data_IF_445357081633
#
_entry.id   IF_445357081633
#
_cell.length_a   1.000
_cell.length_b   1.000
_cell.length_c   1.000
_cell.angle_alpha   90.00
_cell.angle_beta   90.00
_cell.angle_gamma   90.00
#
_symmetry.space_group_name_H-M   'P 1'
#
loop_
_entity.id
_entity.type
_entity.pdbx_description
1 polymer ?
#
# COMPACT_ATOMS: atom_id res chain seq x y z
N UNK A 1 6.64 -54.56 -39.97
CA UNK A 1 6.55 -54.93 -38.90
C UNK A 1 6.69 -53.85 -37.43
N UNK A 2 5.87 -53.53 -36.95
CA UNK A 2 6.11 -52.40 -35.59
C UNK A 2 6.74 -53.39 -34.99
N UNK A 3 8.18 -53.22 -34.42
CA UNK A 3 8.55 -53.46 -33.61
C UNK A 3 8.75 -52.65 -32.06
N UNK A 4 8.48 -53.64 -31.19
CA UNK A 4 7.99 -53.34 -30.06
C UNK A 4 9.36 -52.52 -29.19
N UNK A 5 10.38 -52.75 -29.52
CA UNK A 5 11.71 -52.19 -29.32
C UNK A 5 12.12 -50.70 -29.48
N UNK A 6 11.28 -50.31 -31.18
CA UNK A 6 11.51 -48.88 -31.36
C UNK A 6 10.56 -48.15 -30.92
N UNK A 7 9.53 -48.28 -30.82
CA UNK A 7 8.40 -47.59 -29.74
C UNK A 7 9.25 -47.71 -28.39
N UNK A 8 9.34 -48.76 -27.59
CA UNK A 8 10.23 -48.09 -26.39
C UNK A 8 11.12 -46.91 -26.70
N UNK A 9 12.34 -47.43 -27.49
CA UNK A 9 13.41 -46.33 -28.00
C UNK A 9 12.96 -45.07 -28.27
N UNK A 10 11.85 -44.72 -28.79
CA UNK A 10 11.34 -43.62 -29.28
C UNK A 10 10.91 -42.58 -27.91
N UNK A 11 10.55 -43.21 -27.19
CA UNK A 11 9.50 -43.08 -25.87
C UNK A 11 10.65 -42.75 -24.90
N UNK A 12 11.75 -43.12 -24.71
CA UNK A 12 13.09 -43.14 -24.42
C UNK A 12 13.87 -41.75 -24.61
N UNK A 13 13.81 -42.03 -25.34
CA UNK A 13 14.46 -40.65 -26.42
C UNK A 13 13.93 -39.22 -26.05
N UNK A 14 12.44 -39.44 -25.49
CA UNK A 14 11.37 -38.02 -25.00
C UNK A 14 10.09 -38.16 -26.35
N UNK A 15 9.76 -38.81 -26.96
CA UNK A 15 8.49 -38.75 -27.74
C UNK A 15 7.58 -38.99 -27.01
N UNK A 16 6.82 -37.86 -27.19
CA UNK A 16 5.12 -38.07 -26.69
C UNK A 16 4.44 -39.14 -26.75
N UNK A 17 4.50 -39.69 -28.11
CA UNK A 17 3.24 -40.34 -28.81
C UNK A 17 4.22 -40.83 -30.14
N UNK A 18 3.76 -42.06 -31.07
CA UNK A 18 4.49 -42.26 -32.34
C UNK A 18 3.12 -42.67 -32.90
N UNK A 19 3.61 -42.47 -34.90
CA UNK A 19 2.45 -42.86 -35.57
C UNK A 19 3.49 -43.80 -36.39
N UNK A 20 2.70 -44.94 -36.83
CA UNK A 20 2.59 -45.59 -38.22
C UNK A 20 3.09 -44.62 -39.31
N UNK A 21 3.92 -44.94 -40.20
CA UNK A 21 3.26 -44.26 -41.71
C UNK A 21 2.30 -44.87 -42.56
N UNK A 22 1.71 -43.62 -42.78
CA UNK A 22 0.34 -43.99 -43.33
C UNK A 22 -0.32 -44.09 -42.40
N UNK A 23 -0.96 -43.16 -41.30
CA UNK A 23 -2.16 -43.73 -40.30
C UNK A 23 -3.73 -42.94 -40.50
N UNK A 24 -3.73 -43.89 -40.22
CA UNK A 24 -5.13 -43.63 -40.54
C UNK A 24 -5.95 -42.21 -39.99
N UNK A 25 -6.60 -41.66 -40.82
CA UNK A 25 -7.34 -39.88 -40.97
C UNK A 25 -7.77 -39.92 -39.63
N UNK A 26 -8.59 -40.77 -39.20
CA UNK A 26 -9.15 -40.63 -37.98
C UNK A 26 -8.30 -40.86 -36.32
N UNK A 27 -7.85 -41.76 -37.09
CA UNK A 27 -6.41 -42.08 -35.90
C UNK A 27 -5.63 -40.69 -35.49
N UNK A 28 -5.02 -40.31 -36.65
CA UNK A 28 -4.04 -38.87 -36.66
C UNK A 28 -5.15 -37.56 -35.81
N UNK A 29 -6.21 -37.92 -36.09
CA UNK A 29 -7.14 -36.40 -35.97
C UNK A 29 -6.84 -36.69 -34.32
N UNK A 30 -7.83 -37.48 -34.15
CA UNK A 30 -7.87 -37.89 -32.45
C UNK A 30 -6.40 -37.57 -31.97
N UNK A 31 -5.59 -38.21 -31.89
CA UNK A 31 -3.90 -38.18 -31.19
C UNK A 31 -3.13 -36.70 -31.34
N UNK A 32 -3.60 -36.11 -32.77
CA UNK A 32 -3.24 -34.56 -33.00
C UNK A 32 -3.96 -33.33 -31.95
N UNK A 33 -5.62 -34.20 -31.67
CA UNK A 33 -6.74 -33.67 -30.33
C UNK A 33 -6.10 -33.56 -29.12
N UNK A 34 -5.98 -34.99 -28.78
CA UNK A 34 -5.41 -35.42 -27.60
C UNK A 34 -4.04 -34.58 -26.98
N UNK A 35 -3.00 -34.41 -27.56
CA UNK A 35 -2.18 -33.87 -27.40
C UNK A 35 -1.66 -32.81 -27.85
N UNK A 36 -2.77 -31.48 -28.37
CA UNK A 36 -2.88 -30.15 -28.49
C UNK A 36 -3.58 -30.11 -27.53
N UNK A 37 -4.49 -30.70 -26.96
CA UNK A 37 -5.62 -30.23 -25.82
C UNK A 37 -4.67 -29.51 -24.83
N UNK A 38 -3.69 -29.71 -24.24
CA UNK A 38 -2.84 -29.30 -23.02
C UNK A 38 -2.06 -28.14 -23.80
N UNK A 39 -1.72 -27.92 -24.50
CA UNK A 39 -1.12 -27.08 -25.43
C UNK A 39 -2.20 -25.58 -25.32
N UNK A 40 -3.03 -25.77 -26.29
CA UNK A 40 -4.23 -25.04 -26.10
C UNK A 40 -4.70 -24.65 -24.70
N UNK A 41 -4.86 -25.28 -23.99
CA UNK A 41 -5.58 -25.05 -22.58
C UNK A 41 -4.51 -24.15 -21.74
N UNK A 42 -3.27 -24.49 -21.89
CA UNK A 42 -2.30 -23.38 -21.50
C UNK A 42 -2.51 -22.64 -22.06
N UNK A 43 -2.25 -21.86 -23.44
CA UNK A 43 -2.93 -20.96 -24.48
C UNK A 43 -3.79 -20.00 -23.84
N UNK A 44 -4.65 -20.69 -23.26
CA UNK A 44 -6.43 -20.15 -22.84
C UNK A 44 -6.26 -19.48 -21.37
N UNK A 45 -5.64 -20.54 -20.87
CA UNK A 45 -5.18 -19.78 -19.06
C UNK A 45 -4.00 -18.52 -19.42
N UNK A 46 -3.39 -18.44 -20.42
CA UNK A 46 -2.38 -17.76 -20.32
C UNK A 46 -2.56 -16.88 -21.00
N UNK A 47 -3.89 -16.08 -22.03
CA UNK A 47 -4.66 -15.25 -22.30
C UNK A 47 -5.64 -14.78 -21.08
N UNK A 48 -6.39 -15.46 -20.57
CA UNK A 48 -7.04 -15.41 -19.31
C UNK A 48 -6.55 -14.59 -18.01
N UNK A 49 -5.23 -15.29 -18.02
CA UNK A 49 -4.52 -14.51 -17.13
C UNK A 49 -3.97 -13.29 -17.63
N UNK A 50 -3.64 -13.04 -18.45
CA UNK A 50 -2.93 -11.57 -18.96
C UNK A 50 -3.98 -10.77 -19.02
N UNK A 51 -4.99 -11.28 -19.61
CA UNK A 51 -6.87 -10.53 -19.06
C UNK A 51 -6.58 -9.79 -17.89
N UNK A 52 -6.63 -10.64 -17.03
CA UNK A 52 -7.04 -10.10 -15.78
C UNK A 52 -6.08 -9.36 -15.23
N UNK A 53 -4.83 -9.63 -15.31
CA UNK A 53 -3.58 -8.95 -14.86
C UNK A 53 -3.86 -7.47 -15.38
N UNK A 54 -3.99 -7.14 -16.79
CA UNK A 54 -4.38 -6.11 -17.43
C UNK A 54 -5.70 -4.83 -16.82
N UNK A 55 -6.26 -6.09 -16.61
CA UNK A 55 -7.78 -5.27 -15.68
C UNK A 55 -7.11 -4.60 -14.10
N UNK A 56 -6.36 -5.46 -13.70
CA UNK A 56 -6.09 -4.77 -12.04
C UNK A 56 -5.10 -3.80 -12.43
N UNK A 57 -4.49 -4.42 -13.02
CA UNK A 57 -2.78 -2.96 -13.59
C UNK A 57 -4.04 -1.49 -14.12
N UNK A 58 -5.00 -1.43 -14.85
CA UNK A 58 -5.90 -0.10 -14.86
C UNK A 58 -6.80 0.27 -13.34
N UNK A 59 -6.92 -0.88 -12.47
CA UNK A 59 -7.68 -0.26 -11.18
C UNK A 59 -6.16 0.06 -10.34
N UNK A 60 -5.27 -0.13 -10.37
CA UNK A 60 -4.37 0.03 -9.97
C UNK A 60 -4.10 1.53 -10.21
N UNK A 61 -3.93 2.09 -11.42
CA UNK A 61 -3.45 3.11 -12.15
C UNK A 61 -4.47 4.30 -11.61
N UNK A 62 -5.76 3.97 -11.50
CA UNK A 62 -7.13 4.59 -11.10
C UNK A 62 -6.61 4.65 -10.00
N UNK A 63 -6.63 4.40 -9.17
CA UNK A 63 -6.71 4.13 -7.52
C UNK A 63 -5.03 5.18 -7.29
N UNK A 64 -3.85 5.15 -7.78
CA UNK A 64 -3.23 6.13 -7.75
C UNK A 64 -2.87 7.30 -8.12
N UNK A 65 -3.98 7.28 -9.44
CA UNK A 65 -4.64 8.74 -9.72
C UNK A 65 -5.43 9.37 -8.91
N UNK A 66 -6.12 8.48 -7.70
CA UNK A 66 -6.48 9.69 -6.96
C UNK A 66 -5.47 10.31 -5.85
N UNK A 67 -4.58 9.27 -5.25
CA UNK A 67 -3.82 10.57 -5.20
C UNK A 67 -3.52 11.78 -4.82
N UNK A 68 -2.72 13.05 -4.13
CA UNK A 68 -2.83 14.49 -4.16
C UNK A 68 -1.75 14.42 -5.05
N UNK A 69 -1.18 15.27 -5.69
CA UNK A 69 0.13 15.92 -6.45
C UNK A 69 0.86 16.39 -5.30
N UNK A 70 2.10 16.55 -5.57
CA UNK A 70 2.71 16.99 -4.21
C UNK A 70 2.39 18.29 -4.40
N UNK A 71 2.47 19.20 -3.27
CA UNK A 71 2.47 20.83 -2.72
C UNK A 71 4.23 20.95 -2.86
N UNK A 72 4.78 22.06 -3.92
CA UNK A 72 6.05 22.36 -3.93
C UNK A 72 6.69 23.44 -3.49
N UNK A 73 4.57 24.62 -2.87
CA UNK A 73 5.22 26.03 -2.74
C UNK A 73 4.97 26.24 -1.68
N UNK A 74 4.77 27.18 -0.35
CA UNK A 74 4.04 27.83 0.05
C UNK A 74 4.87 27.65 1.99
N UNK A 75 3.85 27.60 2.72
CA UNK A 75 4.36 27.40 4.21
C UNK A 75 4.24 25.77 4.52
N UNK A 76 3.42 24.87 3.54
CA UNK A 76 3.45 23.31 3.87
C UNK A 76 3.62 23.26 2.32
N UNK A 77 4.67 21.98 2.56
CA UNK A 77 5.09 21.60 1.57
C UNK A 77 5.14 20.09 1.51
N UNK A 78 4.61 19.49 0.47
CA UNK A 78 4.27 17.94 0.64
C UNK A 78 5.27 17.01 -0.33
N UNK A 79 5.52 15.71 0.30
CA UNK A 79 6.18 14.66 -0.78
C UNK A 79 6.14 13.11 -0.43
N UNK A 80 6.03 12.48 -1.26
CA UNK A 80 5.29 11.45 -0.90
C UNK A 80 6.24 10.10 -2.03
N UNK A 81 5.98 9.05 -1.45
CA UNK A 81 6.18 7.27 -2.19
C UNK A 81 5.37 6.05 -1.37
N UNK A 82 4.95 5.90 -2.79
CA UNK A 82 3.80 4.65 -2.46
C UNK A 82 4.16 3.13 -3.88
N UNK A 83 4.98 2.29 -3.12
CA UNK A 83 5.35 1.34 -3.59
C UNK A 83 4.04 0.34 -3.08
N UNK A 84 2.95 -0.50 -3.94
CA UNK A 84 2.25 -1.26 -3.57
C UNK A 84 3.07 -2.60 -3.30
N UNK A 85 2.98 -3.94 -2.52
CA UNK A 85 3.14 -5.11 -2.59
C UNK A 85 2.71 -5.56 -3.77
N UNK A 86 1.45 -5.79 -3.95
CA UNK A 86 1.11 -6.52 -4.88
C UNK A 86 0.48 -5.15 -5.91
N UNK A 87 -0.54 -5.87 -6.87
CA UNK A 87 -0.88 -4.16 -7.61
C UNK A 87 -2.14 -3.71 -7.33
N UNK A 88 -2.35 -4.04 -6.18
CA UNK A 88 -3.64 -3.04 -5.54
C UNK A 88 -3.13 -3.24 -4.28
N UNK A 89 -2.94 -2.12 -3.88
CA UNK A 89 -3.01 -2.03 -2.33
C UNK A 89 -4.05 -1.62 -1.41
N UNK A 90 -3.37 -1.93 -0.20
CA UNK A 90 -4.95 -1.52 0.74
C UNK A 90 -4.04 -0.20 1.45
N UNK A 91 -3.20 0.44 1.23
CA UNK A 91 -2.78 1.75 1.73
C UNK A 91 -3.32 2.81 0.61
N UNK A 92 -3.60 3.99 1.61
CA UNK A 92 -4.05 5.62 0.84
C UNK A 92 -3.30 6.87 1.79
N UNK A 93 -3.35 7.86 1.21
CA UNK A 93 -3.19 9.01 2.14
C UNK A 93 -3.81 10.16 1.14
N UNK A 94 -3.87 11.08 1.47
CA UNK A 94 -3.89 12.40 1.46
C UNK A 94 -3.87 13.50 1.92
N UNK A 95 -4.14 14.53 1.50
CA UNK A 95 -4.00 16.01 2.47
C UNK A 95 -4.57 17.47 1.72
N UNK A 96 -5.37 18.07 2.30
CA UNK A 96 -6.36 19.42 1.75
C UNK A 96 -6.00 20.00 3.09
N UNK A 97 -6.36 21.46 2.34
CA UNK A 97 -7.00 22.75 3.25
C UNK A 97 -8.54 22.44 3.67
N UNK A 98 -8.35 22.21 5.39
CA UNK A 98 -9.92 22.25 5.40
C UNK A 98 -10.34 23.66 5.51
N UNK A 99 -10.00 24.80 5.67
CA UNK A 99 -10.17 25.93 5.21
C UNK A 99 -9.19 26.87 5.41
N UNK A 100 -8.81 28.35 5.44
CA UNK A 100 -7.43 29.33 5.17
C UNK A 100 -6.89 28.91 5.87
N UNK A 101 -6.92 28.41 7.12
CA UNK A 101 -5.76 28.32 8.68
C UNK A 101 -5.42 26.60 8.66
N UNK A 102 -6.51 25.94 8.44
CA UNK A 102 -6.11 24.38 8.85
C UNK A 102 -5.85 23.30 7.39
N UNK A 103 -4.96 22.85 7.56
CA UNK A 103 -4.15 22.05 6.74
C UNK A 103 -4.46 20.31 7.23
N UNK A 104 -5.26 19.95 6.79
CA UNK A 104 -5.31 18.56 7.08
C UNK A 104 -4.87 17.40 6.42
N UNK A 105 -4.09 15.92 7.18
CA UNK A 105 -3.21 15.02 6.26
C UNK A 105 -3.08 13.72 7.10
N UNK A 106 -3.30 12.94 6.09
CA UNK A 106 -3.65 11.64 7.19
C UNK A 106 -3.24 10.33 5.79
N UNK A 107 -3.05 9.49 6.48
CA UNK A 107 -2.42 8.15 6.11
C UNK A 107 -3.51 7.10 7.15
N UNK A 108 -4.28 6.40 5.86
CA UNK A 108 -4.32 4.52 6.19
C UNK A 108 -4.21 3.74 6.10
N UNK A 109 -4.20 2.31 6.55
CA UNK A 109 -4.04 1.19 5.66
C UNK A 109 -5.46 0.38 6.46
N UNK A 110 -5.67 -0.54 5.05
CA UNK A 110 -6.43 -1.50 5.24
C UNK A 110 -6.10 -2.77 5.00
N UNK A 111 -6.95 -3.41 6.26
CA UNK A 111 -6.30 -4.72 6.17
C UNK A 111 -6.40 -5.65 5.20
N UNK A 112 -5.64 -6.46 5.20
CA UNK A 112 -5.32 -7.33 4.28
C UNK A 112 -4.96 -6.80 2.42
N UNK A 113 -4.90 -7.24 1.95
CA UNK A 113 -4.67 -6.84 0.40
C UNK A 113 -5.41 -7.06 -1.19
N UNK A 114 -5.15 -6.09 -1.97
CA UNK A 114 -5.69 -6.89 -3.56
C UNK A 114 -7.04 -5.42 -3.78
N UNK A 115 -7.87 -6.26 -4.75
CA UNK A 115 -9.38 -5.43 -4.97
C UNK A 115 -9.89 -4.91 -3.44
N UNK A 116 -10.69 -5.38 -2.67
CA UNK A 116 -11.43 -5.28 -1.29
C UNK A 116 -10.69 -4.37 -0.95
N UNK A 117 -9.27 -4.35 -0.02
CA UNK A 117 -8.81 -3.57 0.55
C UNK A 117 -8.69 -2.12 -0.27
N UNK A 118 -8.23 -2.06 -1.29
CA UNK A 118 -7.96 -0.74 -2.14
C UNK A 118 -9.21 -0.02 -2.31
N UNK A 119 -10.41 -0.51 -2.73
CA UNK A 119 -11.72 0.01 -2.93
C UNK A 119 -12.13 0.69 -0.98
N UNK A 120 -11.89 -0.48 -0.06
CA UNK A 120 -12.03 0.42 1.18
C UNK A 120 -11.30 2.24 1.19
N UNK A 121 -9.95 1.33 0.66
CA UNK A 121 -9.05 2.85 0.91
C UNK A 121 -9.57 3.91 0.48
N UNK A 122 -9.75 3.56 -1.06
CA UNK A 122 -10.25 4.72 -2.26
C UNK A 122 -11.81 5.37 -1.48
N UNK A 123 -12.69 4.63 -0.93
CA UNK A 123 -13.87 5.44 -0.45
C UNK A 123 -13.79 5.87 0.79
N UNK A 124 -12.89 5.43 1.81
CA UNK A 124 -12.69 6.31 3.26
C UNK A 124 -11.68 7.84 2.84
N UNK A 125 -10.66 7.56 1.96
CA UNK A 125 -9.72 8.85 0.94
C UNK A 125 -11.21 9.38 0.84
N UNK A 126 -12.38 9.35 -0.11
CA UNK A 126 -13.27 10.16 -0.51
C UNK A 126 -14.25 10.78 0.29
N UNK A 127 -14.44 10.08 1.54
CA UNK A 127 -15.19 10.66 2.18
C UNK A 127 -14.31 11.62 3.57
N UNK A 128 -13.01 11.58 3.05
CA UNK A 128 -12.43 12.64 4.04
C UNK A 128 -12.00 13.64 2.99
N UNK A 129 -11.30 13.58 2.00
CA UNK A 129 -10.93 14.69 1.09
C UNK A 129 -12.02 15.39 0.55
N UNK A 130 -13.44 14.81 0.37
CA UNK A 130 -15.22 15.41 0.32
C UNK A 130 -15.39 16.63 1.51
N UNK A 131 -15.37 15.63 2.81
CA UNK A 131 -15.60 16.14 4.02
C UNK A 131 -17.04 15.80 4.49
N UNK A 132 -17.07 14.83 3.50
CA UNK A 132 -18.60 13.71 3.69
C UNK A 132 -19.12 13.10 4.62
N UNK A 133 -18.20 13.17 6.06
CA UNK A 133 -18.97 12.78 7.47
C UNK A 133 -19.77 13.94 7.82
N UNK A 134 -21.34 13.90 8.33
CA UNK A 134 -22.64 14.27 8.67
C UNK A 134 -22.23 14.99 10.14
N UNK A 135 -22.20 16.42 10.38
CA UNK A 135 -22.03 16.83 11.57
C UNK A 135 -20.42 16.78 11.92
N UNK A 136 -19.37 16.46 11.42
CA UNK A 136 -18.13 16.17 11.48
C UNK A 136 -17.29 17.10 11.71
N UNK A 137 -16.81 18.35 12.78
CA UNK A 137 -16.03 18.69 12.90
C UNK A 137 -14.50 18.23 11.79
N UNK A 138 -14.00 18.69 10.52
CA UNK A 138 -13.14 18.01 10.43
C UNK A 138 -11.19 18.85 10.73
N UNK A 139 -11.54 19.41 11.76
CA UNK A 139 -9.87 20.66 12.47
C UNK A 139 -10.21 19.48 13.77
N UNK A 140 -10.78 18.91 13.94
CA UNK A 140 -10.66 17.70 15.42
C UNK A 140 -10.92 16.46 14.86
N UNK A 141 -9.41 15.85 15.05
CA UNK A 141 -9.04 14.87 14.65
C UNK A 141 -9.49 13.09 15.02
N UNK A 142 -10.03 13.70 16.29
CA UNK A 142 -11.05 12.61 17.42
C UNK A 142 -12.76 12.88 16.50
N UNK A 143 -12.72 13.38 16.05
CA UNK A 143 -14.19 13.84 16.09
C UNK A 143 -14.37 13.00 14.44
N UNK A 144 -13.18 13.31 13.79
CA UNK A 144 -13.13 12.34 12.13
C UNK A 144 -13.28 10.92 12.37
N UNK A 145 -12.13 11.00 13.17
CA UNK A 145 -12.28 9.22 13.75
C UNK A 145 -13.34 8.38 14.08
N UNK A 146 -14.04 9.14 15.24
CA UNK A 146 -15.27 8.70 15.17
C UNK A 146 -16.37 8.80 14.30
N UNK A 147 -16.65 9.64 13.33
CA UNK A 147 -17.26 9.73 12.58
C UNK A 147 -16.89 8.59 11.08
N UNK A 148 -15.67 8.28 10.92
CA UNK A 148 -15.27 7.24 10.32
C UNK A 148 -15.74 6.04 11.04
N UNK A 149 -15.52 5.64 12.06
CA UNK A 149 -16.07 4.41 12.44
C UNK A 149 -17.21 3.96 12.62
N UNK A 150 -18.29 4.94 13.16
CA UNK A 150 -19.70 5.16 12.38
C UNK A 150 -20.15 4.51 10.50
N UNK A 151 -19.30 5.19 10.39
CA UNK A 151 -19.43 5.08 8.50
C UNK A 151 -18.80 3.63 8.09
N UNK A 152 -17.84 3.30 8.64
CA UNK A 152 -16.71 1.84 7.99
C UNK A 152 -16.73 0.67 9.15
N UNK A 153 -17.84 0.46 9.75
CA UNK A 153 -18.09 -0.66 10.51
C UNK A 153 -17.65 -1.81 9.43
N UNK A 154 -16.85 -3.20 10.01
CA UNK A 154 -16.06 -4.14 9.31
C UNK A 154 -17.50 -4.94 9.01
N UNK A 155 -18.51 -5.12 9.78
CA UNK A 155 -19.96 -5.92 9.23
C UNK A 155 -20.03 -5.65 8.08
N UNK A 156 -20.19 -4.51 7.65
CA UNK A 156 -20.80 -4.21 6.56
C UNK A 156 -19.92 -3.63 5.00
N UNK A 157 -18.69 -4.03 5.45
CA UNK A 157 -17.17 -4.02 4.74
C UNK A 157 -16.82 -5.24 4.91
N UNK A 158 -17.34 -6.65 4.34
CA UNK A 158 -16.91 -7.87 4.10
C UNK A 158 -15.81 -8.46 5.49
N UNK A 159 -16.04 -7.69 6.63
CA UNK A 159 -15.29 -7.71 7.78
C UNK A 159 -13.42 -7.28 7.56
N UNK A 160 -13.76 -5.92 6.78
CA UNK A 160 -12.42 -5.30 6.66
C UNK A 160 -12.67 -3.75 7.62
N UNK A 161 -11.04 -3.87 8.41
CA UNK A 161 -11.13 -2.42 9.44
C UNK A 161 -10.02 -2.05 8.77
N UNK A 162 -9.33 -0.86 9.22
CA UNK A 162 -8.28 0.10 8.97
C UNK A 162 -7.67 0.67 9.88
N UNK A 163 -6.34 1.11 10.17
CA UNK A 163 -5.93 1.87 10.57
C UNK A 163 -5.69 3.58 10.05
N UNK A 164 -5.62 4.13 11.02
CA UNK A 164 -5.45 5.45 10.00
C UNK A 164 -4.39 6.81 11.57
N UNK A 165 -3.22 7.58 10.73
CA UNK A 165 -3.36 8.52 11.27
C UNK A 165 -3.53 9.95 10.91
N UNK A 166 -4.46 10.56 11.84
CA UNK A 166 -4.71 11.52 10.99
C UNK A 166 -4.36 13.35 11.69
N UNK A 167 -3.85 14.26 10.92
CA UNK A 167 -3.45 15.42 11.35
C UNK A 167 -3.81 16.52 11.04
N UNK A 168 -4.34 17.15 11.51
CA UNK A 168 -4.68 18.73 11.21
C UNK A 168 -3.21 19.53 11.47
N UNK A 169 -2.91 20.59 11.03
CA UNK A 169 -1.85 21.34 11.18
C UNK A 169 -2.60 22.53 11.09
N UNK A 170 -2.20 23.74 12.05
CA UNK A 170 -3.08 25.50 12.01
C UNK A 170 -1.92 26.32 11.76
N UNK A 171 -1.63 26.84 10.59
CA UNK A 171 -0.98 27.37 10.41
C UNK A 171 0.07 28.92 10.97
N UNK A 172 -1.54 29.37 11.82
CA UNK A 172 -0.96 30.86 12.46
C UNK A 172 -0.39 30.64 14.07
N UNK A 173 -0.67 29.07 14.50
CA UNK A 173 -0.52 29.02 15.66
C UNK A 173 0.60 28.06 16.26
N UNK A 174 0.74 27.22 14.74
CA UNK A 174 2.37 26.38 14.48
C UNK A 174 1.73 25.29 15.34
N UNK A 175 -0.04 24.96 15.80
CA UNK A 175 -0.50 23.69 16.38
C UNK A 175 -0.83 22.48 15.86
N UNK A 176 -0.21 21.15 15.36
CA UNK A 176 -0.69 20.26 14.99
C UNK A 176 -1.79 19.79 16.27
N UNK A 177 -2.70 19.45 15.83
CA UNK A 177 -3.97 18.36 16.34
C UNK A 177 -3.81 16.71 15.65
N UNK A 178 -4.09 15.76 16.72
CA UNK A 178 -3.83 14.80 15.87
C UNK A 178 -4.20 13.44 16.40
N UNK A 179 -4.96 12.70 15.87
CA UNK A 179 -5.42 11.17 16.23
C UNK A 179 -4.92 10.05 15.54
N UNK A 180 -4.74 8.92 16.18
CA UNK A 180 -3.98 7.12 15.40
C UNK A 180 -5.40 6.60 15.64
N UNK A 181 -5.74 5.93 14.93
CA UNK A 181 -6.63 4.58 15.32
C UNK A 181 -5.97 3.67 14.74
N UNK A 182 -5.12 3.27 15.53
CA UNK A 182 -3.96 2.20 15.81
C UNK A 182 -3.27 1.96 14.44
N UNK A 183 -2.82 3.01 14.19
CA UNK A 183 -1.93 3.33 13.29
C UNK A 183 -0.79 3.68 13.49
N UNK A 184 1.07 3.98 13.26
CA UNK A 184 1.93 3.53 13.39
C UNK A 184 2.02 5.28 13.95
N UNK A 185 3.10 5.76 14.81
CA UNK A 185 3.08 7.10 14.53
C UNK A 185 3.51 7.77 13.95
N UNK A 186 3.40 9.18 13.73
CA UNK A 186 3.98 9.82 12.89
C UNK A 186 5.33 10.44 13.35
N UNK A 187 6.32 10.53 12.63
CA UNK A 187 7.63 11.00 13.39
C UNK A 187 7.68 12.57 12.97
N UNK A 188 8.08 13.15 14.13
CA UNK A 188 8.11 14.97 13.73
C UNK A 188 9.62 14.85 14.24
N UNK A 189 10.25 15.68 12.55
CA UNK A 189 11.99 16.16 12.76
C UNK A 189 11.90 17.36 13.00
N UNK A 190 12.15 18.55 14.23
CA UNK A 190 12.58 19.88 13.71
C UNK A 190 13.69 20.05 12.96
N UNK A 191 14.11 21.27 12.38
CA UNK A 191 15.41 21.45 11.49
C UNK A 191 16.97 21.29 12.58
N UNK A 192 17.42 20.59 12.47
CA UNK A 192 18.57 20.09 13.22
C UNK A 192 18.32 19.64 14.47
N UNK A 193 16.94 18.98 14.59
CA UNK A 193 16.73 18.51 15.85
C UNK A 193 16.59 17.07 16.18
N UNK A 194 16.17 16.35 16.73
CA UNK A 194 15.96 14.94 17.19
C UNK A 194 14.75 14.35 16.55
N UNK A 195 14.35 13.14 16.28
CA UNK A 195 13.15 12.56 15.90
C UNK A 195 12.29 12.38 17.22
N UNK A 196 10.83 12.87 16.96
CA UNK A 196 10.20 12.43 18.09
C UNK A 196 8.76 11.62 17.25
N UNK A 197 8.14 10.83 18.15
CA UNK A 197 6.82 10.28 17.36
C UNK A 197 5.67 11.14 18.14
N UNK A 198 4.51 11.33 17.11
CA UNK A 198 3.23 11.66 17.63
C UNK A 198 2.37 10.28 17.97
N UNK A 199 2.24 9.98 18.96
CA UNK A 199 2.06 8.69 19.33
C UNK A 199 -0.11 9.24 19.68
N UNK A 200 -1.34 8.34 19.38
CA UNK A 200 -2.53 8.69 20.21
C UNK A 200 -2.69 7.28 20.39
N UNK A 201 -2.81 6.50 21.29
CA UNK A 201 -3.19 4.71 21.02
C UNK A 201 -5.04 4.96 21.67
N UNK A 202 -5.57 4.71 20.43
CA UNK A 202 -6.78 4.49 19.87
C UNK A 202 -7.00 3.17 19.32
N UNK A 203 -8.34 2.57 19.02
CA UNK A 203 -8.84 1.76 18.17
C UNK A 203 -9.02 1.65 16.87
N UNK A 204 -8.28 0.91 16.21
CA UNK A 204 -8.61 0.29 14.08
C UNK A 204 -10.02 0.67 14.25
N UNK A 205 -10.24 1.27 13.08
CA UNK A 205 -11.29 1.54 12.54
C UNK A 205 -12.23 0.58 11.72
N UNK A 206 -13.73 0.86 12.13
CA UNK A 206 -14.36 -0.38 12.10
C UNK A 206 -14.62 -1.49 12.97
N UNK A 207 -13.37 -1.80 13.59
CA UNK A 207 -13.79 -3.51 14.30
C UNK A 207 -14.50 -3.34 15.48
N UNK A 208 -14.72 -2.00 16.01
CA UNK A 208 -15.65 -2.28 17.20
C UNK A 208 -16.97 -0.78 16.85
N UNK A 209 -18.07 -1.01 17.47
CA UNK A 209 -19.50 0.32 17.15
C UNK A 209 -18.86 0.74 18.36
N UNK A 210 -19.46 2.16 18.98
CA UNK A 210 -19.31 3.00 19.55
C UNK A 210 -17.60 3.48 20.45
N UNK A 211 -16.80 3.28 19.65
CA UNK A 211 -15.52 3.47 20.04
C UNK A 211 -15.94 5.24 20.71
N UNK A 212 -14.98 5.84 21.61
CA UNK A 212 -14.55 7.07 21.60
C UNK A 212 -13.16 7.19 21.06
N UNK A 213 -12.91 8.48 20.44
CA UNK A 213 -11.45 8.55 19.79
C UNK A 213 -11.21 9.69 20.77
N UNK A 214 -9.50 9.86 21.55
CA UNK A 214 -9.09 11.18 22.09
C UNK A 214 -7.57 11.55 20.81
N UNK A 215 -7.82 12.79 20.79
CA UNK A 215 -7.15 13.13 19.67
C UNK A 215 -5.75 14.00 20.32
N UNK A 216 -4.68 14.25 20.68
CA UNK A 216 -3.21 14.96 21.06
C UNK A 216 -3.40 16.02 20.31
N UNK A 217 -2.18 16.64 21.36
CA UNK A 217 -1.87 18.53 20.10
C UNK A 217 0.06 18.28 20.32
N UNK A 218 0.76 18.98 19.55
CA UNK A 218 1.95 19.06 19.56
C UNK A 218 1.79 21.20 19.08
N UNK A 219 2.53 21.30 19.54
CA UNK A 219 3.34 23.09 19.42
C UNK A 219 4.78 22.58 18.07
N UNK A 220 4.61 22.91 17.21
CA UNK A 220 5.37 22.81 15.90
C UNK A 220 5.96 24.20 15.54
N UNK A 221 7.59 23.93 15.28
CA UNK A 221 8.19 25.00 15.76
C UNK A 221 8.65 24.79 14.35
N UNK A 222 8.82 25.76 13.22
CA UNK A 222 8.89 25.97 11.58
C UNK A 222 10.46 26.43 12.00
N UNK A 223 11.04 25.42 10.41
CA UNK A 223 10.90 24.75 9.98
C UNK A 223 11.31 23.16 10.51
N UNK A 224 10.46 22.63 10.22
CA UNK A 224 9.96 20.90 10.80
C UNK A 224 9.54 20.05 9.26
N UNK A 225 9.63 18.66 9.31
CA UNK A 225 9.68 18.13 9.01
C UNK A 225 8.76 16.70 9.87
N UNK A 226 7.87 16.38 8.93
CA UNK A 226 6.79 15.32 9.17
C UNK A 226 6.73 14.03 8.60
N UNK A 227 6.85 13.09 9.16
CA UNK A 227 6.71 11.58 8.05
C UNK A 227 5.48 11.38 9.05
N UNK A 228 4.39 10.47 7.68
CA UNK A 228 3.42 9.77 8.14
C UNK A 228 3.83 8.53 7.03
N UNK A 229 3.87 7.17 8.14
CA UNK A 229 4.25 6.23 7.12
C UNK A 229 3.20 4.33 7.25
N UNK A 230 2.91 4.08 6.30
CA UNK A 230 2.58 2.55 7.22
C UNK A 230 3.42 1.54 7.67
N UNK A 231 2.98 0.42 7.94
CA UNK A 231 3.83 -0.56 8.39
C UNK A 231 4.92 -0.95 7.94
N UNK A 232 4.73 -1.44 6.60
CA UNK A 232 5.93 -1.86 5.40
C UNK A 232 6.94 -1.09 5.08
N UNK A 233 6.51 0.09 6.02
CA UNK A 233 7.99 0.84 5.61
C UNK A 233 9.55 0.61 7.03
N UNK A 234 8.93 -0.19 8.11
CA UNK A 234 9.41 -0.15 8.97
C UNK A 234 9.28 -2.47 9.70
N UNK A 235 8.68 -2.55 9.05
CA UNK A 235 8.43 -3.79 9.70
C UNK A 235 8.87 -5.07 8.13
N UNK A 236 10.12 -4.63 8.27
CA UNK A 236 11.57 -5.43 7.20
C UNK A 236 12.11 -6.54 7.59
N UNK A 237 11.58 -8.15 7.06
CA UNK A 237 12.32 -8.63 7.88
C UNK A 237 13.77 -8.87 6.45
N UNK A 238 14.75 -9.06 7.50
CA UNK A 238 16.25 -8.91 7.07
C UNK A 238 16.46 -10.18 6.23
N UNK A 239 17.34 -10.69 5.38
CA UNK A 239 17.87 -11.92 5.00
C UNK A 239 17.84 -12.67 6.20
N UNK A 240 18.90 -12.19 7.28
CA UNK A 240 19.06 -13.56 8.32
C UNK A 240 18.39 -13.52 9.31
N UNK A 241 16.92 -12.79 8.97
CA UNK A 241 15.47 -13.39 9.68
C UNK A 241 15.40 -12.28 10.93
N UNK A 242 16.21 -11.09 11.24
CA UNK A 242 16.11 -9.77 11.92
C UNK A 242 14.53 -8.61 11.25
N UNK A 243 14.17 -8.34 12.34
CA UNK A 243 13.11 -7.08 11.62
C UNK A 243 13.96 -6.24 11.49
N UNK A 244 13.74 -4.58 10.74
CA UNK A 244 14.06 -3.59 10.62
C UNK A 244 13.08 -3.10 11.55
N UNK A 245 13.07 -2.36 12.77
CA UNK A 245 12.53 -1.47 13.71
C UNK A 245 12.59 -0.15 13.37
N UNK A 246 11.26 -0.01 14.02
CA UNK A 246 10.69 1.86 14.07
C UNK A 246 11.87 2.60 14.36
N UNK A 247 12.38 2.28 15.46
CA UNK A 247 13.70 3.13 16.19
C UNK A 247 14.86 3.16 14.81
N UNK A 248 15.11 2.29 14.00
CA UNK A 248 15.96 2.40 13.20
C UNK A 248 15.66 3.18 11.73
N UNK A 249 14.43 3.23 11.86
CA UNK A 249 13.71 4.63 10.47
C UNK A 249 13.91 5.78 11.58
N UNK A 250 13.34 5.81 12.67
CA UNK A 250 13.52 7.15 13.10
C UNK A 250 15.25 7.81 12.85
N UNK A 251 16.16 6.71 13.09
CA UNK A 251 17.58 6.81 13.26
C UNK A 251 17.97 7.21 11.63
N UNK A 252 17.38 6.92 10.62
CA UNK A 252 17.86 6.94 9.09
C UNK A 252 17.06 8.29 9.06
N UNK A 253 15.82 8.62 9.23
CA UNK A 253 15.46 9.94 8.70
C UNK A 253 15.42 11.14 9.35
N UNK A 254 16.18 10.88 10.66
CA UNK A 254 16.91 12.01 11.46
C UNK A 254 17.92 12.07 11.01
N UNK A 255 19.28 11.38 10.91
CA UNK A 255 20.58 11.29 9.92
C UNK A 255 20.27 11.12 8.63
N UNK A 256 19.49 11.59 7.50
CA UNK A 256 19.32 10.67 6.13
C UNK A 256 21.05 10.67 5.85
N UNK A 257 21.60 9.52 4.97
CA UNK A 257 23.02 9.98 4.36
C UNK A 257 22.83 9.99 3.19
N UNK A 258 24.11 11.11 3.24
CA UNK A 258 24.17 11.99 2.10
C UNK A 258 24.20 11.35 0.44
N UNK A 259 22.89 10.95 0.24
CA UNK A 259 23.30 11.30 -1.39
C UNK A 259 22.32 11.55 -2.20
N UNK A 260 22.73 11.24 -3.66
CA UNK A 260 21.51 12.48 -4.46
C UNK A 260 20.08 11.77 -4.48
N UNK A 261 19.38 12.59 -4.44
CA UNK A 261 17.77 12.06 -4.43
C UNK A 261 17.10 12.54 -3.27
N UNK A 262 15.75 12.17 -3.20
CA UNK A 262 15.00 12.12 -1.65
C UNK A 262 15.50 10.63 -1.18
N UNK A 263 15.41 11.12 0.31
CA UNK A 263 15.99 10.14 1.69
C UNK A 263 14.63 9.17 1.28
N UNK A 264 13.26 9.19 1.13
CA UNK A 264 12.16 8.10 0.73
C UNK A 264 12.77 7.45 -0.08
N UNK A 265 13.33 7.74 -1.23
CA UNK A 265 14.13 6.49 -2.88
C UNK A 265 15.10 5.88 -1.94
N UNK A 266 15.88 6.76 -0.97
CA UNK A 266 17.07 5.98 -0.68
C UNK A 266 16.41 4.97 0.25
N UNK A 267 15.72 5.30 1.00
CA UNK A 267 15.02 4.59 2.29
C UNK A 267 14.67 2.85 1.80
N UNK A 268 13.73 3.20 0.66
CA UNK A 268 13.03 2.56 -0.12
C UNK A 268 13.84 1.34 -0.80
N UNK A 269 14.93 1.91 -1.34
CA UNK A 269 16.28 1.09 -2.03
C UNK A 269 16.98 0.01 -0.62
N UNK A 270 17.15 1.34 0.37
CA UNK A 270 18.01 0.21 1.40
C UNK A 270 17.00 -1.02 2.19
N UNK A 271 15.94 -0.76 2.59
CA UNK A 271 14.87 -1.87 2.63
C UNK A 271 14.75 -3.09 1.66
N UNK A 272 14.64 -3.17 0.10
CA UNK A 272 14.68 -3.87 -0.57
C UNK A 272 16.07 -4.56 -0.90
N UNK A 273 17.19 -3.53 -0.61
CA UNK A 273 18.33 -4.58 -0.63
C UNK A 273 18.54 -5.21 0.78
N UNK A 274 18.29 -4.77 1.73
CA UNK A 274 17.91 -5.53 3.09
C UNK A 274 17.00 -6.76 3.22
N UNK A 275 16.31 -6.92 2.53
CA UNK A 275 14.88 -7.88 2.27
C UNK A 275 16.33 -8.68 1.41
N UNK A 276 16.70 -8.54 0.49
CA UNK A 276 17.23 -9.21 -1.19
C UNK A 276 16.12 -9.74 -1.77
N UNK A 277 14.83 -8.79 -2.02
CA UNK A 277 13.84 -8.93 -3.10
C UNK A 277 13.67 -7.97 -3.53
N UNK A 278 13.04 -7.89 -4.86
CA UNK A 278 12.51 -6.75 -5.45
C UNK A 278 11.40 -5.94 -5.48
N UNK A 279 10.23 -6.28 -4.39
CA UNK A 279 9.49 -5.95 -3.99
C UNK A 279 9.17 -6.38 -2.59
N UNK A 280 8.71 -5.38 -1.80
CA UNK A 280 8.35 -5.81 0.00
C UNK A 280 7.55 -6.50 0.28
N UNK A 281 7.36 -6.79 1.28
CA UNK A 281 5.87 -8.09 2.18
C UNK A 281 4.67 -7.46 1.51
N UNK A 282 4.71 -5.97 2.37
CA UNK A 282 3.82 -5.00 2.72
C UNK A 282 4.02 -3.93 1.52
N UNK A 283 2.90 -2.86 1.82
CA UNK A 283 2.90 -1.68 0.94
C UNK A 283 3.85 -0.96 1.74
N UNK A 284 4.53 0.35 0.94
CA UNK A 284 5.23 0.61 1.64
C UNK A 284 4.89 2.20 0.54
N UNK A 285 4.37 3.06 2.00
CA UNK A 285 3.28 4.05 1.66
C UNK A 285 4.14 5.15 3.04
N UNK A 286 4.69 6.42 2.26
CA UNK A 286 5.44 7.29 3.01
C UNK A 286 5.07 8.60 2.19
N UNK A 287 4.43 9.51 3.88
CA UNK A 287 4.04 10.90 3.38
C UNK A 287 4.97 11.87 4.09
N UNK A 288 5.56 12.84 3.53
CA UNK A 288 6.50 13.61 3.91
C UNK A 288 5.48 15.20 3.79
N UNK A 289 5.51 15.82 5.14
CA UNK A 289 4.91 17.25 5.20
C UNK A 289 6.10 18.17 5.84
N UNK A 290 6.31 19.24 4.84
CA UNK A 290 7.58 19.96 5.30
C UNK A 290 6.88 21.65 6.14
N UNK A 291 7.12 21.71 6.62
CA UNK A 291 6.56 23.12 7.65
C UNK A 291 7.96 24.29 7.71
N UNK A 292 7.40 25.37 7.01
CA UNK A 292 8.21 25.93 6.53
C UNK A 292 8.33 27.29 7.21
#
# INVERSE_FOLDING_TARGET
KEEAVTKADAFAAGANDYLVKLPDRIELIARIRYHSRGYINLLERNEAYRALMSELAQAAEYATSLLPPPLTEGAVQTAWRFYPSTQLGGDCFGYHWVDQDHFAFYLLDVCGHGVGSALLSVSAINVLRSQALPGVDFTAPEKVLGGLNESFQMQNHNNMYFTIWYGVYHRRTHTLSFASGGHPPALLIPDGGDASQLTAANFVIGAFPNVSYCGQKAVIQPPATLYVFSDGVYEVERQDGTMWSLAELEGFLAHPPSAEGSEMDLLYKTLREMRGRETLDDDFSMLKVTLT
#
